data_IF_448131209380
#
_entry.id   IF_448131209380
#
_cell.length_a   1.000
_cell.length_b   1.000
_cell.length_c   1.000
_cell.angle_alpha   90.00
_cell.angle_beta   90.00
_cell.angle_gamma   90.00
#
_symmetry.space_group_name_H-M   'P 1'
#
loop_
_entity.id
_entity.type
_entity.pdbx_description
1 polymer ?
#
# COMPACT_ATOMS: atom_id res chain seq x y z
N UNK A 1 -20.83 -6.65 -1.83
CA UNK A 1 -20.83 -5.53 -1.22
C UNK A 1 -19.85 -4.46 -2.02
N UNK A 2 -19.70 -2.98 -2.03
CA UNK A 2 -19.10 -1.93 -2.45
C UNK A 2 -18.58 -1.54 -1.34
N UNK A 3 -17.20 -1.43 -1.22
CA UNK A 3 -16.53 -0.91 -0.04
C UNK A 3 -16.36 0.78 -0.81
N UNK A 4 -16.16 1.55 0.33
CA UNK A 4 -15.82 3.10 0.38
C UNK A 4 -14.62 3.06 0.06
N UNK A 5 -14.00 4.02 -0.81
CA UNK A 5 -12.54 3.74 -1.05
C UNK A 5 -12.16 5.30 -1.43
N UNK A 6 -11.01 5.63 -0.23
CA UNK A 6 -10.70 7.48 -0.83
C UNK A 6 -10.06 7.52 -1.87
N UNK A 7 -10.04 6.74 -2.82
CA UNK A 7 -9.60 6.49 -4.19
C UNK A 7 -10.95 7.12 -5.30
N UNK A 8 -11.52 6.67 -4.79
CA UNK A 8 -13.28 7.54 -5.67
C UNK A 8 -13.05 9.13 -5.45
N UNK A 9 -12.93 9.49 -4.25
CA UNK A 9 -12.99 11.07 -4.12
C UNK A 9 -11.66 11.45 -4.69
N UNK A 10 -10.79 10.97 -4.82
CA UNK A 10 -9.07 11.51 -5.72
C UNK A 10 -9.40 11.24 -6.95
N UNK A 11 -10.30 10.28 -7.02
CA UNK A 11 -10.88 10.33 -9.16
C UNK A 11 -11.76 11.84 -9.15
N UNK A 12 -12.94 11.60 -8.24
CA UNK A 12 -13.72 13.14 -8.65
C UNK A 12 -13.00 14.33 -8.53
N UNK A 13 -12.31 14.55 -7.83
CA UNK A 13 -11.39 16.05 -7.14
C UNK A 13 -10.32 15.60 -8.71
N UNK A 14 -10.20 14.95 -9.38
CA UNK A 14 -8.83 14.99 -10.53
C UNK A 14 -9.77 14.97 -11.64
N UNK A 15 -11.23 14.46 -11.73
CA UNK A 15 -11.68 14.62 -13.52
C UNK A 15 -12.24 16.48 -13.06
N UNK A 16 -12.29 17.26 -12.05
CA UNK A 16 -13.17 18.08 -12.13
C UNK A 16 -11.68 19.06 -12.61
N UNK A 17 -10.53 18.94 -11.85
CA UNK A 17 -9.77 19.84 -12.09
C UNK A 17 -8.84 19.71 -13.43
N UNK A 18 -8.81 18.22 -14.14
CA UNK A 18 -7.97 18.02 -15.03
C UNK A 18 -9.36 18.18 -16.32
N UNK A 19 -10.65 17.75 -16.53
CA UNK A 19 -11.28 18.16 -17.30
C UNK A 19 -11.22 17.26 -18.11
N UNK A 20 -10.70 16.30 -18.43
CA UNK A 20 -10.23 15.19 -19.58
C UNK A 20 -9.01 15.44 -20.19
N UNK A 21 -7.99 16.15 -20.07
CA UNK A 21 -6.57 16.95 -19.96
C UNK A 21 -5.56 15.63 -19.95
N UNK A 22 -6.10 14.77 -19.12
CA UNK A 22 -5.24 13.39 -18.80
C UNK A 22 -5.98 12.25 -18.03
N UNK A 23 -5.57 11.28 -19.26
CA UNK A 23 -5.77 10.05 -18.26
C UNK A 23 -5.41 9.39 -17.31
N UNK A 24 -6.47 8.78 -16.41
CA UNK A 24 -6.11 7.88 -15.16
C UNK A 24 -5.18 7.05 -15.03
N UNK A 25 -4.22 6.62 -14.52
CA UNK A 25 -3.44 5.01 -14.49
C UNK A 25 -3.35 4.85 -12.89
N UNK A 26 -4.26 3.78 -12.59
CA UNK A 26 -4.41 3.13 -11.49
C UNK A 26 -3.74 2.00 -11.08
N UNK A 27 -2.83 2.10 -10.41
CA UNK A 27 -1.67 0.97 -10.06
C UNK A 27 -1.95 0.10 -8.85
N UNK A 28 -1.66 -0.67 -8.86
CA UNK A 28 -1.64 -1.48 -7.00
C UNK A 28 -1.51 -2.80 -7.52
N UNK A 29 -0.93 -3.19 -6.55
CA UNK A 29 -1.41 -4.79 -6.12
C UNK A 29 -2.46 -5.73 -6.50
N UNK A 30 -2.59 -6.59 -6.92
CA UNK A 30 -3.92 -7.88 -7.37
C UNK A 30 -4.94 -7.91 -6.41
N UNK A 31 -6.18 -7.73 -6.39
CA UNK A 31 -7.21 -8.16 -5.72
C UNK A 31 -7.33 -6.69 -4.78
N UNK A 32 -6.76 -5.72 -5.16
CA UNK A 32 -7.21 -4.47 -4.23
C UNK A 32 -8.42 -3.70 -4.55
N UNK A 33 -9.04 -3.86 -5.95
CA UNK A 33 -10.59 -3.31 -6.14
C UNK A 33 -10.41 -2.77 -7.25
N UNK A 34 -8.97 -2.40 -7.85
CA UNK A 34 -9.16 -1.62 -8.90
C UNK A 34 -10.21 -1.32 -10.16
N UNK A 35 -10.59 -2.59 -10.59
CA UNK A 35 -11.67 -2.63 -11.51
C UNK A 35 -12.45 -1.95 -11.13
N UNK A 36 -13.29 -2.32 -9.88
CA UNK A 36 -14.36 -2.26 -9.03
C UNK A 36 -14.48 -1.06 -9.32
N UNK A 37 -14.14 -0.16 -8.75
CA UNK A 37 -13.91 0.92 -8.10
C UNK A 37 -13.89 2.09 -9.61
N UNK A 38 -12.92 1.89 -10.55
CA UNK A 38 -13.37 2.31 -11.95
C UNK A 38 -14.82 1.70 -12.40
N UNK A 39 -15.46 0.95 -12.55
CA UNK A 39 -16.87 0.60 -12.79
C UNK A 39 -17.71 1.06 -12.01
N UNK A 40 -17.44 1.31 -10.61
CA UNK A 40 -18.34 2.06 -10.05
C UNK A 40 -18.19 3.12 -10.08
N UNK A 41 -17.01 4.04 -10.53
CA UNK A 41 -17.09 5.21 -11.07
C UNK A 41 -17.62 5.62 -12.60
N UNK A 42 -17.36 5.02 -13.03
CA UNK A 42 -18.24 4.90 -14.31
C UNK A 42 -19.69 4.94 -14.46
N UNK A 43 -20.39 4.12 -13.73
CA UNK A 43 -21.90 3.90 -13.25
C UNK A 43 -22.25 5.47 -12.72
N UNK A 44 -21.99 5.55 -11.80
CA UNK A 44 -22.00 7.34 -10.62
C UNK A 44 -21.64 8.48 -11.37
N UNK A 45 -20.87 8.71 -11.76
CA UNK A 45 -20.09 9.93 -13.01
C UNK A 45 -20.47 10.44 -14.00
N UNK A 46 -20.89 8.88 -14.63
CA UNK A 46 -20.80 9.45 -16.21
C UNK A 46 -22.03 8.59 -16.81
N UNK A 47 -22.70 9.53 -17.61
CA UNK A 47 -23.77 9.26 -18.69
C UNK A 47 -24.22 7.86 -18.91
N UNK A 48 -22.50 7.42 -19.67
CA UNK A 48 -22.02 5.84 -20.20
C UNK A 48 -20.70 5.88 -19.97
N UNK A 49 -20.32 4.20 -19.41
CA UNK A 49 -18.92 4.12 -19.81
C UNK A 49 -19.09 2.63 -20.52
N UNK A 50 -18.01 2.50 -20.98
CA UNK A 50 -17.62 0.88 -21.90
C UNK A 50 -15.88 0.66 -20.84
N UNK A 51 -16.28 -0.54 -20.52
CA UNK A 51 -14.99 -1.62 -19.90
C UNK A 51 -14.24 -2.27 -21.19
N UNK A 52 -13.78 -2.23 -20.89
CA UNK A 52 -12.31 -3.31 -21.85
C UNK A 52 -11.48 -4.21 -20.80
N UNK A 53 -11.77 -4.94 -21.24
CA UNK A 53 -10.98 -6.15 -20.17
C UNK A 53 -9.65 -6.40 -20.80
N UNK A 54 -8.60 -6.00 -21.00
CA UNK A 54 -7.55 -6.73 -22.02
C UNK A 54 -7.28 -8.19 -21.96
N UNK A 55 -7.48 -8.44 -20.62
CA UNK A 55 -7.23 -9.83 -20.23
C UNK A 55 -8.20 -11.13 -20.46
N UNK A 56 -9.39 -10.89 -21.32
CA UNK A 56 -10.37 -11.23 -21.63
C UNK A 56 -11.08 -10.68 -23.39
N UNK A 57 -10.47 -9.50 -23.77
CA UNK A 57 -11.00 -9.04 -24.63
C UNK A 57 -10.61 -9.95 -26.17
N UNK A 58 -11.47 -9.70 -26.99
CA UNK A 58 -11.45 -10.42 -28.24
C UNK A 58 -10.42 -10.00 -29.15
N UNK A 59 -9.47 -10.57 -29.80
CA UNK A 59 -8.78 -9.78 -30.76
C UNK A 59 -9.38 -9.08 -32.07
N UNK A 60 -10.67 -9.33 -32.44
CA UNK A 60 -11.38 -8.13 -33.55
C UNK A 60 -11.33 -6.95 -32.28
N UNK A 61 -11.32 -6.56 -31.45
CA UNK A 61 -11.29 -5.30 -30.64
C UNK A 61 -9.95 -4.85 -30.20
N UNK A 62 -8.87 -5.73 -30.19
CA UNK A 62 -7.57 -5.15 -30.19
C UNK A 62 -6.66 -4.80 -31.47
N UNK A 63 -7.31 -5.17 -32.62
CA UNK A 63 -7.55 -4.38 -34.27
C UNK A 63 -7.86 -3.90 -34.32
N UNK A 64 -9.02 -2.92 -33.54
CA UNK A 64 -9.59 -1.55 -33.47
C UNK A 64 -8.28 -0.31 -33.29
N UNK A 65 -7.75 -0.72 -32.28
CA UNK A 65 -6.70 -0.04 -31.81
C UNK A 65 -5.45 0.34 -32.81
N UNK A 66 -4.89 -0.84 -33.71
CA UNK A 66 -3.82 -1.33 -34.97
C UNK A 66 -4.57 -0.84 -35.88
N UNK A 67 -5.84 -0.51 -36.54
CA UNK A 67 -6.21 -0.70 -38.08
C UNK A 67 -6.99 1.17 -37.64
N UNK A 68 -7.63 1.64 -36.43
CA UNK A 68 -8.27 2.76 -36.68
C UNK A 68 -7.91 4.12 -35.71
N UNK A 69 -6.97 3.95 -35.30
CA UNK A 69 -6.33 4.71 -34.85
C UNK A 69 -6.10 6.40 -35.42
N UNK A 70 -5.83 6.15 -36.77
CA UNK A 70 -5.74 7.18 -37.89
C UNK A 70 -7.27 7.50 -37.70
N UNK A 71 -8.58 6.87 -37.90
CA UNK A 71 -9.80 7.70 -37.74
C UNK A 71 -10.62 7.44 -36.67
N UNK A 72 -10.66 8.17 -35.68
CA UNK A 72 -11.14 8.28 -34.13
C UNK A 72 -12.25 8.34 -34.45
N UNK A 73 -13.23 8.52 -35.78
CA UNK A 73 -15.23 8.38 -35.99
C UNK A 73 -15.04 6.92 -35.50
N UNK A 74 -14.71 6.12 -36.67
CA UNK A 74 -14.65 5.11 -36.80
C UNK A 74 -14.39 3.84 -35.74
N UNK A 75 -13.48 4.32 -35.33
CA UNK A 75 -12.76 3.74 -33.99
C UNK A 75 -13.70 3.39 -33.18
N UNK A 76 -14.63 4.54 -32.61
CA UNK A 76 -15.36 5.06 -31.24
C UNK A 76 -16.56 4.18 -32.10
N UNK A 77 -17.33 4.35 -33.83
CA UNK A 77 -18.01 3.62 -33.89
C UNK A 77 -18.18 2.36 -33.78
N UNK A 78 -17.25 1.57 -33.83
CA UNK A 78 -16.93 0.38 -33.53
C UNK A 78 -16.81 -0.08 -32.13
N UNK A 79 -16.71 1.01 -31.38
CA UNK A 79 -16.40 0.19 -29.91
C UNK A 79 -17.80 0.64 -29.59
N UNK A 80 -18.16 1.41 -29.64
CA UNK A 80 -19.99 1.85 -29.45
C UNK A 80 -20.83 0.87 -29.38
N UNK A 81 -20.65 0.25 -31.17
CA UNK A 81 -21.31 -0.98 -31.36
C UNK A 81 -21.04 -2.30 -30.99
N UNK A 82 -20.08 -2.70 -30.91
CA UNK A 82 -19.51 -4.03 -30.27
C UNK A 82 -19.81 -3.79 -28.42
N UNK A 83 -19.49 -2.97 -27.98
CA UNK A 83 -20.11 -2.93 -26.57
C UNK A 83 -21.98 -2.54 -26.50
N UNK A 84 -22.20 -2.34 -27.49
CA UNK A 84 -23.74 -1.67 -27.45
C UNK A 84 -24.26 -0.52 -26.28
N UNK A 85 -22.92 0.47 -26.37
CA UNK A 85 -23.00 1.42 -25.68
C UNK A 85 -22.94 2.83 -26.37
N UNK A 86 -24.13 3.76 -26.14
CA UNK A 86 -24.23 4.89 -26.66
C UNK A 86 -22.76 6.34 -26.08
N UNK A 87 -21.66 6.60 -26.76
CA UNK A 87 -20.86 7.28 -26.37
C UNK A 87 -21.51 8.94 -26.30
N UNK A 88 -21.10 9.44 -25.17
CA UNK A 88 -21.70 10.96 -25.27
C UNK A 88 -20.42 11.92 -24.68
N UNK A 89 -19.87 12.63 -26.12
CA UNK A 89 -18.89 13.94 -25.82
C UNK A 89 -19.21 14.50 -24.04
N UNK A 90 -17.47 14.50 -23.94
CA UNK A 90 -17.48 14.99 -22.47
C UNK A 90 -18.39 14.14 -21.01
N UNK A 91 -19.09 13.21 -21.43
CA UNK A 91 -20.26 12.61 -20.27
C UNK A 91 -20.39 11.03 -20.37
N UNK A 92 -18.79 10.66 -21.41
CA UNK A 92 -18.46 9.03 -21.24
C UNK A 92 -17.42 8.49 -20.94
N UNK A 93 -17.17 7.48 -19.95
CA UNK A 93 -15.79 7.10 -19.72
C UNK A 93 -15.34 5.67 -20.21
N UNK A 94 -14.11 5.57 -20.91
CA UNK A 94 -13.74 4.13 -21.42
C UNK A 94 -12.64 3.88 -20.35
N UNK A 95 -12.78 3.05 -19.73
CA UNK A 95 -11.85 1.97 -18.88
C UNK A 95 -11.29 1.19 -19.75
N UNK A 96 -9.88 1.18 -19.90
CA UNK A 96 -8.91 -0.26 -20.21
C UNK A 96 -8.38 -1.20 -18.98
N UNK A 97 -9.16 -1.98 -18.86
CA UNK A 97 -9.06 -2.71 -17.80
C UNK A 97 -7.33 -3.51 -17.58
N UNK A 98 -6.22 -4.05 -17.02
CA UNK A 98 -5.63 -5.01 -17.56
C UNK A 98 -4.42 -4.43 -18.05
N UNK A 99 -4.35 -3.47 -18.73
CA UNK A 99 -4.11 -2.45 -19.98
C UNK A 99 -2.32 -3.22 -20.46
N UNK A 100 -1.80 -3.60 -19.32
CA UNK A 100 -0.42 -4.33 -19.40
C UNK A 100 -0.62 -5.79 -20.50
N UNK A 101 -1.96 -6.31 -20.55
CA UNK A 101 -1.99 -7.45 -20.91
C UNK A 101 -2.40 -7.12 -22.64
N UNK A 102 -2.29 -5.41 -23.32
CA UNK A 102 -2.35 -4.90 -23.88
C UNK A 102 -1.63 -3.76 -24.75
N UNK A 103 0.02 -3.41 -24.39
CA UNK A 103 0.79 -2.61 -24.32
C UNK A 103 -0.49 -1.29 -25.30
N UNK A 104 -0.40 -1.84 -26.59
CA UNK A 104 -0.82 -1.01 -27.49
C UNK A 104 -2.05 -0.31 -27.20
N UNK A 105 -2.72 -0.76 -26.01
CA UNK A 105 -4.20 0.50 -26.15
C UNK A 105 -3.51 1.64 -25.26
N UNK A 106 -2.19 1.03 -24.16
CA UNK A 106 -2.05 2.49 -23.47
C UNK A 106 -0.91 3.45 -24.59
N UNK A 107 -0.41 3.35 -25.54
CA UNK A 107 0.29 3.63 -26.41
C UNK A 107 -0.42 4.98 -26.72
N UNK A 108 -2.00 4.37 -27.35
CA UNK A 108 -2.72 4.78 -27.75
C UNK A 108 -3.49 6.31 -27.14
N UNK A 109 -3.62 5.97 -25.61
CA UNK A 109 -4.22 6.97 -24.91
C UNK A 109 -3.57 8.40 -24.95
N UNK A 110 -2.40 8.62 -25.88
CA UNK A 110 -1.52 10.30 -25.82
C UNK A 110 -2.57 10.59 -27.34
N UNK A 111 -3.72 9.55 -28.22
CA UNK A 111 -3.87 10.04 -29.32
C UNK A 111 -5.54 10.43 -28.60
N UNK A 112 -5.88 9.74 -28.10
CA UNK A 112 -7.35 9.36 -27.79
C UNK A 112 -7.56 10.45 -26.67
N UNK A 113 -6.46 11.05 -25.54
CA UNK A 113 -6.61 12.15 -24.86
C UNK A 113 -6.39 13.45 -25.37
N UNK A 114 -5.83 13.57 -26.88
CA UNK A 114 -5.91 14.72 -27.45
C UNK A 114 -7.36 15.25 -28.19
N UNK A 115 -7.82 13.90 -28.75
CA UNK A 115 -8.93 13.87 -29.67
C UNK A 115 -9.98 14.53 -28.12
N UNK A 116 -9.97 14.69 -27.38
CA UNK A 116 -10.57 15.07 -25.83
C UNK A 116 -12.22 14.75 -25.88
N UNK A 117 -12.65 13.67 -26.23
CA UNK A 117 -14.28 13.37 -26.83
C UNK A 117 -15.04 12.44 -25.46
N UNK A 118 -13.57 11.49 -25.01
CA UNK A 118 -14.25 11.04 -23.44
C UNK A 118 -13.18 11.07 -22.29
N UNK A 119 -13.10 11.14 -21.34
CA UNK A 119 -12.31 10.68 -20.76
C UNK A 119 -11.66 8.79 -20.42
N UNK A 120 -10.65 9.00 -19.49
CA UNK A 120 -10.31 7.55 -19.59
C UNK A 120 -9.44 7.12 -18.30
N UNK A 121 -9.82 6.04 -17.87
CA UNK A 121 -9.25 4.93 -16.73
C UNK A 121 -8.44 4.26 -17.58
N UNK A 122 -7.38 4.00 -17.02
CA UNK A 122 -6.62 2.43 -17.10
C UNK A 122 -6.31 2.22 -15.60
N UNK A 123 -6.16 0.16 -15.92
CA UNK A 123 -5.59 -0.26 -14.78
C UNK A 123 -4.86 -1.30 -14.99
N UNK A 124 -4.22 -1.95 -14.07
CA UNK A 124 -3.03 -2.41 -14.19
C UNK A 124 -1.90 -2.43 -12.83
N UNK A 125 -1.55 -3.95 -12.86
CA UNK A 125 -0.34 -4.13 -11.60
C UNK A 125 0.84 -3.74 -12.46
N UNK A 126 1.40 -2.91 -11.48
CA UNK A 126 2.79 -1.88 -11.85
C UNK A 126 3.89 -2.82 -12.57
N UNK A 127 4.41 -4.10 -11.94
CA UNK A 127 5.26 -4.93 -12.14
C UNK A 127 4.93 -4.86 -14.07
N UNK A 128 3.77 -5.58 -14.50
CA UNK A 128 3.12 -5.92 -15.37
C UNK A 128 3.33 -4.51 -16.27
N UNK A 129 3.01 -3.58 -15.90
CA UNK A 129 3.32 -2.27 -16.91
C UNK A 129 4.32 -2.03 -17.31
N UNK A 130 5.69 -2.18 -16.64
CA UNK A 130 6.85 -1.87 -16.61
C UNK A 130 8.21 -2.64 -17.74
N UNK A 131 7.49 -4.06 -17.40
CA UNK A 131 7.89 -5.57 -18.36
C UNK A 131 7.58 -5.26 -19.37
N UNK A 132 6.16 -5.05 -19.71
CA UNK A 132 5.73 -5.04 -20.48
C UNK A 132 5.39 -3.62 -21.58
N UNK A 133 6.27 -2.87 -21.06
CA UNK A 133 6.10 -1.39 -22.18
C UNK A 133 7.54 -1.25 -22.75
N UNK A 134 8.63 -2.16 -22.28
CA UNK A 134 10.13 -1.78 -22.57
C UNK A 134 10.22 -1.24 -24.37
N UNK A 135 8.90 -1.79 -25.44
CA UNK A 135 8.89 -1.46 -26.56
C UNK A 135 7.54 -0.64 -26.88
N UNK A 136 7.02 0.38 -25.88
CA UNK A 136 5.87 1.64 -26.56
C UNK A 136 6.48 2.95 -25.57
N UNK A 137 5.93 3.79 -26.62
CA UNK A 137 6.05 5.07 -26.08
C UNK A 137 5.28 5.33 -24.76
N UNK A 138 5.52 5.37 -23.31
CA UNK A 138 4.91 6.06 -22.25
C UNK A 138 4.23 6.99 -22.32
N UNK A 139 2.81 7.48 -22.56
CA UNK A 139 2.02 8.58 -22.61
C UNK A 139 2.36 9.50 -21.76
N UNK A 140 2.74 10.72 -22.12
CA UNK A 140 2.72 11.98 -21.28
C UNK A 140 1.27 12.64 -20.56
N UNK A 141 0.64 11.75 -21.38
CA UNK A 141 -0.85 12.32 -21.22
C UNK A 141 -1.92 11.54 -19.61
N UNK A 142 -0.89 10.54 -19.02
CA UNK A 142 -1.77 10.10 -18.43
C UNK A 142 -0.82 10.64 -16.39
N UNK A 143 -2.10 10.33 -15.66
CA UNK A 143 -2.09 10.63 -13.72
C UNK A 143 -1.90 9.63 -13.94
N UNK A 144 -0.50 9.20 -12.76
CA UNK A 144 0.02 7.70 -12.09
C UNK A 144 -1.14 7.91 -10.84
N UNK A 145 -1.93 6.74 -10.62
CA UNK A 145 -2.53 7.21 -9.16
C UNK A 145 -2.42 5.85 -8.48
N UNK A 146 -1.73 5.76 -7.43
CA UNK A 146 -1.34 4.28 -6.54
C UNK A 146 -2.35 4.16 -5.40
N UNK A 147 -2.84 2.97 -5.82
CA UNK A 147 -4.05 2.38 -4.91
C UNK A 147 -3.32 1.41 -3.60
N UNK A 148 -3.88 1.63 -2.55
CA UNK A 148 -3.62 0.30 -1.71
C UNK A 148 -4.37 -0.57 -1.04
N UNK A 149 -4.13 -1.66 -0.22
CA UNK A 149 -5.45 -1.98 0.41
C UNK A 149 -5.83 -1.24 1.40
N UNK A 150 -7.22 -1.59 1.55
CA UNK A 150 -7.82 -0.36 2.46
C UNK A 150 -7.00 -0.17 3.88
N UNK A 151 -6.91 1.27 4.25
CA UNK A 151 -6.20 1.96 5.42
C UNK A 151 -6.83 1.82 5.90
N UNK A 152 -6.27 2.52 7.59
CA UNK A 152 -7.16 2.20 8.59
C UNK A 152 -9.38 2.56 8.82
N UNK A 153 -8.79 3.59 8.15
CA UNK A 153 -10.38 4.19 7.98
C UNK A 153 -11.00 4.25 7.25
N UNK A 154 -10.55 3.54 5.94
CA UNK A 154 -11.52 2.84 5.01
C UNK A 154 -11.95 1.70 6.03
N UNK A 155 -11.11 1.15 6.44
CA UNK A 155 -11.96 -0.66 7.40
C UNK A 155 -13.10 -0.09 8.20
N UNK A 156 -12.39 1.05 9.42
CA UNK A 156 -13.60 1.80 9.77
C UNK A 156 -14.82 2.03 9.39
N UNK A 157 -14.74 2.58 8.11
CA UNK A 157 -16.04 3.00 7.41
C UNK A 157 -16.76 1.69 7.00
N UNK A 158 -15.93 0.60 6.65
CA UNK A 158 -16.46 -0.44 5.88
C UNK A 158 -17.19 -1.51 7.43
N UNK A 159 -16.96 -1.33 8.11
CA UNK A 159 -17.35 -1.49 9.67
C UNK A 159 -18.93 -0.57 10.18
N UNK A 160 -18.97 0.71 9.69
CA UNK A 160 -20.04 1.59 10.38
C UNK A 160 -19.44 2.19 11.05
N UNK A 161 -17.76 2.60 11.24
CA UNK A 161 -17.44 3.06 12.53
C UNK A 161 -16.40 4.58 12.21
N UNK A 162 -16.75 5.18 10.65
CA UNK A 162 -16.67 6.55 10.25
C UNK A 162 -16.38 7.60 10.86
N UNK A 163 -16.84 7.38 12.04
CA UNK A 163 -17.22 8.46 13.34
C UNK A 163 -16.54 8.78 13.92
N UNK A 164 -15.60 7.72 14.20
CA UNK A 164 -14.58 7.46 15.39
C UNK A 164 -13.44 7.86 14.68
N UNK A 165 -12.69 7.75 13.39
CA UNK A 165 -11.97 8.43 12.89
C UNK A 165 -11.97 9.85 13.11
N UNK A 166 -12.92 10.94 12.60
CA UNK A 166 -13.13 12.11 12.97
C UNK A 166 -12.98 12.51 14.39
N UNK A 167 -12.98 11.45 15.32
CA UNK A 167 -12.89 11.91 16.31
C UNK A 167 -11.44 11.93 16.81
N UNK A 168 -10.74 10.65 16.21
CA UNK A 168 -8.95 10.54 16.22
C UNK A 168 -8.57 11.62 15.86
N UNK A 169 -8.35 12.17 14.78
CA UNK A 169 -8.08 13.22 13.66
C UNK A 169 -8.14 14.63 14.66
N UNK A 170 -9.41 14.63 15.46
CA UNK A 170 -9.76 15.55 16.21
C UNK A 170 -8.80 15.83 17.60
N UNK A 171 -8.63 14.36 18.46
CA UNK A 171 -8.06 14.80 19.81
C UNK A 171 -6.55 14.79 18.99
N UNK A 172 -6.06 13.98 18.02
CA UNK A 172 -4.65 14.42 17.32
C UNK A 172 -4.21 15.94 17.09
N UNK A 173 -5.10 16.83 16.40
CA UNK A 173 -4.83 18.02 16.24
C UNK A 173 -5.03 18.90 17.32
N UNK A 174 -6.19 18.64 18.47
CA UNK A 174 -6.00 19.18 19.35
C UNK A 174 -5.17 18.96 20.79
N UNK A 175 -4.46 18.25 20.25
CA UNK A 175 -3.08 17.55 21.41
C UNK A 175 -4.02 16.93 22.80
N UNK A 176 -5.17 16.13 22.95
CA UNK A 176 -5.58 15.59 23.80
C UNK A 176 -5.96 14.12 23.56
N UNK A 177 -5.97 13.31 24.93
CA UNK A 177 -6.18 11.94 24.57
C UNK A 177 -7.54 11.42 24.12
N UNK A 178 -8.02 10.68 23.54
CA UNK A 178 -9.25 10.21 23.59
C UNK A 178 -9.73 9.79 24.95
N UNK A 179 -11.13 9.92 25.21
CA UNK A 179 -12.05 9.41 25.95
C UNK A 179 -11.30 8.01 26.16
N UNK A 180 -11.38 7.41 27.25
CA UNK A 180 -10.75 6.21 27.97
C UNK A 180 -12.04 4.67 27.23
N UNK A 181 -12.82 4.90 27.08
CA UNK A 181 -13.58 3.92 26.23
C UNK A 181 -13.51 3.88 25.14
N UNK A 182 -13.83 5.04 24.42
CA UNK A 182 -13.25 5.27 22.71
C UNK A 182 -12.21 5.01 22.83
N UNK A 183 -10.97 5.01 23.30
CA UNK A 183 -9.61 4.41 23.36
C UNK A 183 -9.17 2.97 23.07
N UNK A 184 -10.04 2.10 24.23
CA UNK A 184 -10.48 0.97 24.33
C UNK A 184 -11.01 0.30 22.90
N UNK A 185 -11.94 0.89 22.10
CA UNK A 185 -12.46 1.03 20.94
C UNK A 185 -12.16 1.07 19.84
N UNK A 186 -11.07 1.90 19.96
CA UNK A 186 -10.58 1.94 18.57
C UNK A 186 -9.11 1.30 18.44
N UNK A 187 -8.62 0.56 19.90
CA UNK A 187 -7.18 -0.41 19.76
C UNK A 187 -7.77 -1.58 19.07
N UNK A 188 -9.32 -1.95 19.30
CA UNK A 188 -9.74 -3.15 19.20
C UNK A 188 -10.17 -2.81 18.02
N UNK A 189 -10.61 -1.81 17.51
CA UNK A 189 -11.01 -2.12 15.45
C UNK A 189 -9.80 -1.88 15.18
N UNK A 190 -8.22 -1.38 15.51
CA UNK A 190 -7.04 -1.67 14.84
C UNK A 190 -6.59 -2.75 14.88
N UNK A 191 -6.73 -3.71 16.42
CA UNK A 191 -6.37 -5.20 16.42
C UNK A 191 -6.98 -5.69 15.64
N UNK A 192 -8.76 -5.68 15.05
CA UNK A 192 -9.20 -6.18 14.03
C UNK A 192 -8.63 -5.99 13.03
N UNK A 193 -8.18 -4.71 12.09
CA UNK A 193 -7.89 -4.33 10.93
C UNK A 193 -5.94 -4.97 10.88
N UNK A 194 -5.46 -5.11 11.85
CA UNK A 194 -4.42 -5.30 12.29
C UNK A 194 -4.54 -7.10 10.85
N UNK A 195 -5.30 -7.81 11.78
CA UNK A 195 -5.67 -9.50 11.32
C UNK A 195 -6.59 -9.54 10.38
N UNK A 196 -7.59 -8.81 10.50
CA UNK A 196 -8.25 -8.90 8.85
C UNK A 196 -7.59 -8.56 7.76
N UNK A 197 -6.57 -7.25 7.68
CA UNK A 197 -6.33 -6.73 6.78
C UNK A 197 -7.27 -5.67 6.24
N UNK A 198 -6.34 -4.99 5.20
CA UNK A 198 -6.91 -4.38 4.12
C UNK A 198 -7.30 -4.73 2.75
N UNK A 199 -7.07 -6.26 2.41
CA UNK A 199 -7.50 -6.82 1.32
C UNK A 199 -8.86 -6.57 0.92
N UNK A 200 -9.63 -6.26 0.41
CA UNK A 200 -11.18 -5.92 0.24
C UNK A 200 -12.04 -7.47 -0.04
N UNK A 201 -11.61 -8.31 -0.32
CA UNK A 201 -12.17 -9.92 -0.36
C UNK A 201 -12.22 -10.20 0.90
N UNK A 202 -11.24 -10.10 2.08
CA UNK A 202 -10.77 -10.01 3.45
C UNK A 202 -11.47 -9.78 4.56
N UNK A 203 -11.94 -8.55 4.00
CA UNK A 203 -12.93 -7.47 4.46
C UNK A 203 -14.30 -7.82 3.87
N UNK A 204 -15.04 -8.12 3.09
CA UNK A 204 -16.36 -8.49 2.71
C UNK A 204 -15.91 -9.58 3.84
N UNK A 205 -15.77 -10.82 3.29
CA UNK A 205 -15.67 -12.38 4.01
C UNK A 205 -15.58 -11.92 5.30
N UNK A 206 -15.14 -10.92 6.24
CA UNK A 206 -15.08 -11.11 7.18
C UNK A 206 -17.01 -10.08 8.07
N UNK A 207 -17.45 -9.09 7.19
CA UNK A 207 -18.42 -8.52 7.35
C UNK A 207 -19.60 -9.74 6.85
N UNK A 208 -20.03 -10.10 6.08
CA UNK A 208 -20.87 -10.86 5.43
C UNK A 208 -20.33 -12.39 6.75
N UNK A 209 -19.55 -12.78 7.00
CA UNK A 209 -19.45 -13.88 8.09
C UNK A 209 -20.18 -13.25 9.52
N UNK A 210 -20.12 -12.42 10.05
CA UNK A 210 -20.64 -12.06 10.93
C UNK A 210 -19.34 -11.27 12.03
N UNK A 211 -18.14 -11.22 11.53
CA UNK A 211 -17.13 -10.86 11.89
C UNK A 211 -16.01 -12.48 12.13
N UNK A 212 -16.52 -13.23 11.72
CA UNK A 212 -15.94 -14.33 11.68
C UNK A 212 -14.29 -14.61 11.11
N UNK A 213 -13.01 -14.44 11.58
CA UNK A 213 -11.61 -14.42 11.21
C UNK A 213 -11.27 -16.09 9.64
N UNK A 214 -11.82 -16.72 10.12
CA UNK A 214 -11.72 -18.19 9.40
C UNK A 214 -11.99 -17.55 8.02
N UNK A 215 -13.34 -17.20 7.80
CA UNK A 215 -13.28 -16.63 6.29
C UNK A 215 -13.19 -15.45 6.08
N UNK A 216 -12.27 -14.23 6.42
CA UNK A 216 -10.95 -13.71 6.13
C UNK A 216 -9.88 -14.48 6.01
N UNK A 217 -9.57 -15.19 7.13
CA UNK A 217 -7.77 -16.22 6.43
C UNK A 217 -8.40 -16.71 5.05
N UNK A 218 -9.44 -17.81 4.91
CA UNK A 218 -9.43 -17.97 3.56
C UNK A 218 -9.71 -17.20 1.97
N UNK A 219 -9.89 -16.37 2.03
CA UNK A 219 -9.56 -15.05 1.38
C UNK A 219 -8.42 -14.57 1.16
N UNK A 220 -7.28 -14.55 2.19
CA UNK A 220 -6.02 -14.00 2.73
C UNK A 220 -5.26 -15.19 2.31
N UNK A 221 -5.45 -15.81 2.07
CA UNK A 221 -4.44 -17.26 1.63
C UNK A 221 -4.45 -17.30 -0.19
N UNK A 222 -6.04 -17.87 -0.37
CA UNK A 222 -6.15 -17.19 -1.87
C UNK A 222 -5.32 -16.77 -2.33
N UNK A 223 -5.06 -14.90 -2.07
CA UNK A 223 -4.50 -13.91 -2.16
C UNK A 223 -2.88 -14.35 -2.06
N UNK A 224 -2.70 -15.38 -1.31
CA UNK A 224 -0.99 -15.52 -0.83
C UNK A 224 -0.56 -16.12 -2.17
N UNK A 225 -1.45 -17.10 -2.18
CA UNK A 225 -1.48 -18.11 -3.40
C UNK A 225 -1.64 -17.68 -4.61
N UNK A 226 -2.01 -16.52 -5.09
CA UNK A 226 -2.13 -15.54 -6.60
C UNK A 226 -0.94 -15.08 -5.99
N UNK A 227 -0.31 -14.73 -5.35
CA UNK A 227 0.98 -13.50 -5.12
C UNK A 227 2.07 -14.93 -5.88
N UNK A 228 2.28 -15.94 -5.36
CA UNK A 228 2.98 -17.19 -5.37
C UNK A 228 2.91 -17.37 -6.61
N UNK A 229 1.74 -17.48 -7.61
CA UNK A 229 1.74 -17.94 -9.03
C UNK A 229 2.20 -16.70 -10.08
N UNK A 230 1.92 -15.36 -9.22
CA UNK A 230 2.46 -14.26 -9.92
C UNK A 230 3.80 -14.29 -9.79
N UNK A 231 4.35 -14.54 -8.71
CA UNK A 231 6.17 -15.01 -8.95
C UNK A 231 6.75 -15.91 -9.79
N UNK A 232 5.93 -17.25 -9.98
CA UNK A 232 6.22 -18.13 -10.90
C UNK A 232 6.38 -17.76 -12.27
N UNK A 233 5.55 -16.53 -12.40
CA UNK A 233 5.66 -16.22 -14.18
C UNK A 233 6.67 -15.49 -14.56
N UNK A 234 7.85 -15.30 -13.50
CA UNK A 234 8.81 -13.76 -13.77
C UNK A 234 9.63 -15.06 -14.39
N UNK A 235 11.07 -14.20 -14.92
CA UNK A 235 11.87 -14.80 -15.54
C UNK A 235 12.77 -15.53 -14.37
N UNK A 236 13.08 -16.73 -15.01
CA UNK A 236 13.52 -17.78 -14.34
C UNK A 236 15.20 -17.34 -13.53
N UNK A 237 15.60 -16.55 -13.70
CA UNK A 237 16.98 -15.84 -13.13
C UNK A 237 16.71 -15.23 -11.84
N UNK A 238 15.38 -14.99 -11.68
CA UNK A 238 15.19 -13.54 -10.22
C UNK A 238 13.91 -14.19 -9.62
N UNK A 239 13.55 -15.54 -10.26
CA UNK A 239 11.91 -16.07 -9.76
C UNK A 239 12.07 -16.78 -8.35
N UNK A 240 13.25 -17.75 -8.08
CA UNK A 240 13.69 -17.92 -6.63
C UNK A 240 13.94 -17.08 -5.65
N UNK A 241 14.67 -16.37 -6.19
CA UNK A 241 15.01 -15.48 -4.81
C UNK A 241 13.98 -14.67 -4.76
N UNK A 242 12.98 -13.90 -5.53
CA UNK A 242 11.89 -13.30 -5.06
C UNK A 242 11.00 -14.10 -4.14
N UNK A 243 10.61 -15.39 -4.57
CA UNK A 243 10.08 -16.35 -3.74
C UNK A 243 10.28 -16.60 -2.39
N UNK A 244 11.88 -16.18 -2.33
CA UNK A 244 12.80 -16.96 -1.17
C UNK A 244 12.40 -15.14 -0.33
N UNK A 245 12.61 -14.67 -0.47
CA UNK A 245 12.82 -13.65 0.04
C UNK A 245 11.19 -12.99 0.03
N UNK A 246 9.93 -13.20 -0.51
CA UNK A 246 8.38 -13.73 -0.03
C UNK A 246 7.86 -14.19 0.98
N UNK A 247 8.62 -15.95 0.85
CA UNK A 247 7.90 -16.67 1.89
C UNK A 247 9.01 -16.73 3.36
N UNK A 248 9.95 -15.58 2.82
CA UNK A 248 10.78 -14.99 4.40
C UNK A 248 10.32 -14.22 5.31
N UNK A 249 9.54 -12.62 4.59
CA UNK A 249 9.15 -11.91 5.14
C UNK A 249 8.41 -12.28 6.42
N UNK A 250 7.76 -13.11 7.06
CA UNK A 250 7.49 -13.32 8.45
C UNK A 250 8.63 -13.72 9.49
N UNK A 251 9.52 -14.11 8.71
CA UNK A 251 10.56 -14.45 9.72
C UNK A 251 11.54 -13.45 10.04
N UNK A 252 12.08 -12.76 8.65
CA UNK A 252 12.53 -11.74 8.66
C UNK A 252 12.13 -10.60 9.94
N UNK A 253 10.86 -10.42 9.67
CA UNK A 253 10.44 -9.42 10.67
C UNK A 253 10.28 -9.97 11.92
N UNK A 254 10.21 -11.33 12.28
CA UNK A 254 10.50 -11.44 13.63
C UNK A 254 11.80 -11.53 14.20
N UNK A 255 12.81 -11.09 13.89
CA UNK A 255 14.12 -11.16 13.78
C UNK A 255 14.00 -9.85 15.28
N UNK A 256 14.93 -9.19 16.03
CA UNK A 256 15.30 -8.54 16.49
C UNK A 256 16.08 -7.30 15.75
N UNK A 257 16.88 -7.20 14.64
CA UNK A 257 17.44 -6.35 13.52
C UNK A 257 16.45 -7.04 12.66
N UNK A 258 15.31 -6.48 11.98
CA UNK A 258 14.47 -6.80 11.36
C UNK A 258 15.03 -6.13 10.01
N UNK A 259 16.41 -5.78 9.48
CA UNK A 259 16.90 -6.09 8.34
C UNK A 259 16.87 -7.13 7.60
N UNK A 260 17.03 -7.00 6.74
CA UNK A 260 17.38 -8.46 5.41
C UNK A 260 18.85 -8.60 5.55
N UNK A 261 18.89 -9.45 6.19
CA UNK A 261 20.73 -10.16 6.31
C UNK A 261 20.84 -11.14 4.69
N UNK A 262 21.65 -10.29 3.97
CA UNK A 262 21.68 -11.49 2.63
C UNK A 262 22.58 -12.69 2.80
N UNK A 263 23.37 -12.92 3.43
CA UNK A 263 23.61 -14.31 3.87
C UNK A 263 22.82 -15.18 4.90
N UNK A 264 22.00 -14.79 5.41
CA UNK A 264 20.93 -15.75 6.16
C UNK A 264 19.94 -16.04 5.21
N UNK A 265 20.00 -15.66 4.04
CA UNK A 265 18.27 -15.95 2.84
C UNK A 265 19.38 -17.01 2.06
N UNK A 266 20.61 -16.65 1.43
CA UNK A 266 21.38 -18.07 1.43
C UNK A 266 23.28 -17.38 1.28
N UNK A 267 23.76 -18.45 1.46
CA UNK A 267 25.31 -18.49 1.89
C UNK A 267 26.14 -17.75 0.56
N UNK A 268 26.34 -16.73 1.02
CA UNK A 268 27.69 -16.02 0.22
C UNK A 268 26.87 -14.85 -0.33
N UNK A 269 25.62 -14.14 -0.59
CA UNK A 269 24.32 -13.40 -0.74
C UNK A 269 24.80 -11.73 -0.68
N UNK A 270 24.57 -10.99 -1.82
CA UNK A 270 25.05 -9.68 -1.69
C UNK A 270 24.00 -8.68 -1.91
N UNK A 271 23.88 -7.44 -1.49
CA UNK A 271 23.06 -6.66 -1.76
C UNK A 271 22.38 -6.89 -3.36
N UNK A 272 23.35 -6.79 -3.92
CA UNK A 272 23.40 -6.29 -5.55
C UNK A 272 22.95 -7.24 -6.24
N UNK A 273 22.82 -8.82 -5.81
CA UNK A 273 22.16 -9.85 -6.12
C UNK A 273 20.87 -9.41 -5.69
N UNK A 274 20.35 -8.97 -4.86
CA UNK A 274 18.79 -9.00 -4.96
C UNK A 274 18.19 -7.98 -4.67
N UNK A 275 18.72 -6.85 -5.29
CA UNK A 275 18.21 -5.67 -5.86
C UNK A 275 16.85 -5.50 -6.63
N UNK A 276 17.29 -5.70 -7.58
CA UNK A 276 16.15 -6.23 -8.49
C UNK A 276 14.56 -7.53 -7.60
N UNK A 277 15.02 -8.32 -6.72
CA UNK A 277 14.21 -9.14 -6.09
C UNK A 277 13.07 -7.97 -5.31
N UNK A 278 14.36 -7.13 -4.55
CA UNK A 278 13.10 -6.37 -3.76
C UNK A 278 12.32 -4.98 -4.39
N UNK A 279 13.01 -4.91 -6.37
CA UNK A 279 12.66 -3.84 -7.02
C UNK A 279 11.21 -4.68 -7.37
N UNK A 280 11.73 -5.53 -7.90
CA UNK A 280 10.06 -6.84 -8.46
C UNK A 280 9.45 -6.38 -6.99
N UNK A 281 8.96 -6.72 -6.05
CA UNK A 281 8.82 -6.69 -4.88
C UNK A 281 7.43 -5.42 -4.28
N UNK A 282 8.86 -4.34 -4.69
CA UNK A 282 8.04 -2.98 -4.44
C UNK A 282 7.54 -2.70 -5.34
N UNK A 283 7.89 -2.96 -6.53
CA UNK A 283 6.76 -2.51 -7.80
C UNK A 283 5.44 -3.08 -7.83
N UNK A 284 5.16 -4.18 -7.97
CA UNK A 284 4.24 -4.90 -7.59
C UNK A 284 3.26 -4.33 -6.35
N UNK A 285 3.42 -3.95 -5.83
CA UNK A 285 3.09 -3.48 -4.33
C UNK A 285 2.50 -4.07 -3.07
N UNK A 286 3.23 -5.64 -3.52
CA UNK A 286 3.21 -6.55 -2.92
C UNK A 286 4.13 -6.31 -1.47
N UNK A 287 4.95 -5.88 -1.15
CA UNK A 287 5.58 -4.95 -0.26
C UNK A 287 6.25 -3.70 0.30
N UNK A 288 6.33 -3.11 1.26
CA UNK A 288 6.70 -2.02 1.22
C UNK A 288 8.13 -2.30 1.74
N UNK A 289 9.06 -1.34 0.76
CA UNK A 289 10.34 -1.37 1.04
C UNK A 289 10.96 -0.17 2.02
N UNK A 290 11.23 -0.39 2.94
CA UNK A 290 11.96 0.43 4.37
C UNK A 290 13.61 0.48 4.21
N UNK A 291 13.73 1.55 3.19
CA UNK A 291 15.69 1.56 3.27
C UNK A 291 16.47 2.56 4.36
N UNK A 292 17.77 2.36 4.76
CA UNK A 292 18.82 2.70 5.58
C UNK A 292 18.88 4.51 4.80
N UNK A 293 18.39 5.15 5.90
CA UNK A 293 19.09 6.88 5.44
C UNK A 293 20.76 6.57 6.25
N UNK A 294 21.78 7.07 5.50
CA UNK A 294 22.57 7.26 5.90
C UNK A 294 23.10 8.59 6.55
N UNK A 295 22.82 9.84 6.15
CA UNK A 295 22.66 10.63 7.03
C UNK A 295 21.15 11.62 6.88
N UNK A 296 20.62 11.32 7.83
CA UNK A 296 18.98 11.84 7.85
C UNK A 296 19.01 13.55 7.73
N UNK A 297 18.38 13.46 6.40
CA UNK A 297 18.05 15.14 6.31
C UNK A 297 16.94 15.54 5.70
N UNK A 298 16.57 16.58 4.80
CA UNK A 298 15.69 16.76 3.79
C UNK A 298 15.74 16.14 2.51
N UNK A 299 14.83 15.56 2.03
CA UNK A 299 15.49 14.88 0.98
C UNK A 299 15.98 13.46 1.41
N UNK A 300 15.47 12.86 1.72
CA UNK A 300 16.29 11.15 2.36
C UNK A 300 16.48 10.11 1.69
N UNK A 301 15.93 10.47 0.62
CA UNK A 301 16.26 9.63 -0.69
C UNK A 301 17.47 9.94 -1.51
N UNK A 302 18.10 11.21 -0.94
CA UNK A 302 19.81 11.50 -1.64
C UNK A 302 20.68 11.09 -0.45
N UNK A 303 20.07 10.35 0.69
CA UNK A 303 21.15 8.98 1.24
C UNK A 303 20.53 8.17 1.51
N UNK A 304 20.01 7.56 0.90
CA UNK A 304 18.89 6.10 0.41
C UNK A 304 20.24 5.16 0.49
N UNK A 305 20.27 4.52 1.36
CA UNK A 305 21.33 2.80 0.86
C UNK A 305 20.50 1.75 0.81
N UNK A 306 20.31 1.22 0.04
CA UNK A 306 19.63 0.43 -0.45
C UNK A 306 20.87 -1.39 -0.18
N UNK A 307 21.66 -1.06 -0.02
CA UNK A 307 21.76 -2.68 0.82
C UNK A 307 21.90 -2.56 2.16
N UNK A 308 21.13 -1.48 3.06
CA UNK A 308 20.09 -2.28 3.87
C UNK A 308 18.97 -1.94 3.73
N UNK A 309 17.72 -3.08 3.64
CA UNK A 309 16.22 -2.64 3.81
C UNK A 309 15.53 -3.77 4.71
N UNK A 310 14.55 -3.17 5.14
CA UNK A 310 13.84 -3.44 6.12
C UNK A 310 12.32 -4.40 5.01
N UNK A 311 11.94 -5.29 5.08
CA UNK A 311 10.67 -5.60 3.61
C UNK A 311 9.76 -5.72 4.59
N UNK A 312 8.62 -5.15 4.23
CA UNK A 312 7.10 -5.14 5.53
C UNK A 312 5.99 -5.93 3.77
N UNK A 313 5.17 -6.94 5.02
CA UNK A 313 4.59 -6.75 3.29
C UNK A 313 3.44 -5.93 3.10
N UNK A 314 2.77 -5.63 2.09
CA UNK A 314 2.04 -4.36 1.93
C UNK A 314 0.15 -4.75 2.64
N UNK A 315 -0.05 -5.72 3.48
CA UNK A 315 -1.09 -5.84 3.95
C UNK A 315 -0.95 -6.89 5.54
N UNK A 316 -1.25 -6.44 6.37
CA UNK A 316 -0.80 -6.85 7.61
C UNK A 316 -1.66 -8.21 8.00
N UNK A 317 -3.08 -8.15 7.76
CA UNK A 317 -3.68 -9.48 7.48
C UNK A 317 -3.02 -10.42 6.88
N UNK A 318 -2.82 -10.04 5.36
CA UNK A 318 -1.67 -11.30 4.55
C UNK A 318 -0.85 -11.61 5.37
N UNK A 319 0.04 -10.64 6.47
CA UNK A 319 1.51 -11.33 6.75
C UNK A 319 1.16 -12.18 7.77
N UNK A 320 -0.21 -11.64 8.87
CA UNK A 320 -0.98 -13.00 10.00
C UNK A 320 -1.22 -14.35 9.20
N UNK A 321 -2.00 -14.40 8.24
CA UNK A 321 -1.45 -15.66 7.75
C UNK A 321 -0.49 -16.41 6.56
N UNK A 322 0.27 -15.48 6.26
CA UNK A 322 2.04 -15.99 5.60
C UNK A 322 2.51 -16.43 7.09
N UNK A 323 2.88 -15.49 8.50
CA UNK A 323 3.00 -16.40 9.56
C UNK A 323 2.90 -17.90 10.22
N UNK A 324 1.33 -17.71 9.84
CA UNK A 324 0.63 -19.32 10.49
C UNK A 324 0.91 -20.58 8.90
N UNK A 325 1.82 -20.14 8.03
CA UNK A 325 1.36 -20.90 6.84
C UNK A 325 1.39 -22.48 6.65
N UNK A 326 2.23 -22.52 7.69
CA UNK A 326 2.26 -24.37 8.04
C UNK A 326 0.69 -24.95 8.87
N UNK A 327 -0.26 -24.24 9.02
CA UNK A 327 -1.71 -24.43 9.09
C UNK A 327 -2.51 -24.48 8.28
N UNK A 328 -3.41 -25.59 8.00
CA UNK A 328 -4.22 -25.35 6.95
C UNK A 328 -5.07 -24.11 6.79
N UNK A 329 -5.63 -23.72 7.93
CA UNK A 329 -6.31 -22.22 8.38
C UNK A 329 -5.90 -22.32 9.94
N UNK A 330 -5.78 -20.92 10.24
CA UNK A 330 -5.80 -20.30 11.55
C UNK A 330 -7.84 -20.60 12.04
N UNK A 331 -7.34 -21.54 13.39
CA UNK A 331 -8.98 -21.29 13.88
C UNK A 331 -9.49 -20.04 14.41
N UNK A 332 -10.67 -19.76 14.38
CA UNK A 332 -10.94 -18.27 14.68
C UNK A 332 -10.74 -17.95 16.25
N UNK A 333 -10.44 -19.05 17.18
CA UNK A 333 -10.20 -19.16 18.67
C UNK A 333 -8.44 -18.68 18.72
N UNK A 334 -7.77 -18.72 18.04
CA UNK A 334 -6.38 -18.22 17.60
C UNK A 334 -6.53 -16.89 17.34
N UNK A 335 -6.89 -16.10 16.39
CA UNK A 335 -7.19 -15.18 16.24
C UNK A 335 -8.32 -14.09 17.96
N UNK A 336 -8.76 -15.04 18.52
CA UNK A 336 -9.28 -14.44 19.53
C UNK A 336 -8.21 -14.33 20.73
N UNK A 337 -7.49 -15.04 20.87
CA UNK A 337 -6.14 -15.08 21.78
C UNK A 337 -5.24 -14.56 21.30
N UNK A 338 -5.38 -13.63 20.14
CA UNK A 338 -3.99 -12.55 19.73
C UNK A 338 -5.18 -11.26 19.69
N UNK A 339 -6.22 -10.98 19.90
CA UNK A 339 -7.23 -9.73 20.53
C UNK A 339 -7.13 -9.69 21.95
N UNK A 340 -6.83 -10.55 22.60
CA UNK A 340 -6.94 -10.45 23.46
C UNK A 340 -5.54 -10.82 24.59
N UNK A 341 -4.91 -10.75 23.45
CA UNK A 341 -2.95 -10.70 24.45
C UNK A 341 -2.67 -11.74 24.85
N UNK A 342 -3.20 -13.55 24.49
CA UNK A 342 -2.93 -14.36 25.17
C UNK A 342 -2.24 -15.27 24.14
N UNK A 343 -1.87 -14.96 23.13
CA UNK A 343 -0.90 -15.68 22.48
C UNK A 343 0.26 -15.12 22.19
N UNK A 344 1.63 -15.87 22.61
CA UNK A 344 2.76 -15.24 22.73
C UNK A 344 3.56 -14.94 21.05
N UNK A 345 3.02 -14.17 20.22
CA UNK A 345 3.09 -14.04 19.00
C UNK A 345 4.05 -12.57 19.24
N UNK A 346 4.91 -12.49 18.30
CA UNK A 346 5.87 -11.43 17.90
C UNK A 346 5.10 -9.91 17.49
N UNK A 347 4.42 -9.10 18.13
CA UNK A 347 3.04 -8.29 18.05
C UNK A 347 3.98 -7.41 17.60
N UNK A 348 5.51 -7.16 17.91
CA UNK A 348 6.11 -6.02 17.80
C UNK A 348 6.33 -6.35 15.95
N UNK A 349 6.23 -7.35 15.18
CA UNK A 349 6.32 -7.34 13.62
C UNK A 349 5.02 -7.01 12.94
N UNK A 350 4.19 -7.49 13.68
CA UNK A 350 2.72 -6.91 13.50
C UNK A 350 2.24 -5.58 13.21
N UNK A 351 2.65 -4.99 14.30
CA UNK A 351 2.74 -3.17 14.71
C UNK A 351 3.45 -2.22 13.98
N UNK A 352 4.83 -3.11 13.43
CA UNK A 352 5.63 -2.52 12.42
C UNK A 352 5.14 -2.29 10.91
N UNK A 353 4.37 -3.56 11.26
CA UNK A 353 4.22 -4.02 9.38
C UNK A 353 2.86 -3.16 8.92
N UNK A 354 1.80 -3.06 10.66
CA UNK A 354 0.86 -2.02 10.32
C UNK A 354 0.74 -0.22 10.30
N UNK A 355 2.11 -0.30 11.04
CA UNK A 355 2.35 1.39 10.98
C UNK A 355 3.14 1.72 9.23
N UNK A 356 3.86 0.98 9.04
CA UNK A 356 4.32 0.41 7.39
C UNK A 356 3.53 0.41 6.46
N UNK A 357 2.22 -0.12 6.13
CA UNK A 357 1.48 -0.16 5.70
C UNK A 357 0.58 1.31 5.46
N UNK A 358 0.07 1.78 7.09
CA UNK A 358 -0.74 2.75 7.20
C UNK A 358 0.16 4.04 6.35
N UNK A 359 1.64 4.39 6.78
CA UNK A 359 2.49 5.52 6.35
C UNK A 359 2.40 5.43 4.66
N UNK A 360 2.90 4.20 4.20
CA UNK A 360 2.73 4.10 2.81
C UNK A 360 1.53 4.81 2.01
N UNK A 361 0.24 3.76 2.66
CA UNK A 361 -1.22 4.33 2.51
C UNK A 361 -0.98 5.66 2.32
N UNK A 362 -1.12 6.70 3.49
CA UNK A 362 -0.78 7.62 3.11
C UNK A 362 0.14 8.96 2.03
N UNK A 363 0.95 8.21 1.53
CA UNK A 363 1.88 8.46 0.62
C UNK A 363 3.14 8.54 1.09
N UNK A 364 3.82 8.20 2.18
CA UNK A 364 5.28 8.24 2.70
C UNK A 364 6.24 7.66 2.17
N UNK A 365 7.30 7.87 1.49
CA UNK A 365 8.77 6.40 1.69
C UNK A 365 9.40 6.55 2.60
N UNK A 366 9.29 5.08 2.95
CA UNK A 366 9.85 4.73 4.24
C UNK A 366 11.14 4.11 4.14
N UNK A 367 11.81 5.07 5.16
CA UNK A 367 13.22 5.08 5.86
C UNK A 367 13.45 4.47 7.15
N UNK A 368 14.24 3.99 7.67
CA UNK A 368 15.06 3.67 9.06
C UNK A 368 16.72 4.39 9.19
N UNK A 369 16.49 4.45 10.38
CA UNK A 369 17.79 4.96 10.55
C UNK A 369 18.80 4.06 12.34
N UNK A 370 20.28 3.48 11.87
CA UNK A 370 20.88 3.13 12.62
C UNK A 370 21.83 3.13 12.83
N UNK A 371 22.95 3.41 14.12
CA UNK A 371 24.04 3.79 14.57
C UNK A 371 24.50 2.36 15.53
N UNK A 372 25.43 1.98 14.80
CA UNK A 372 26.47 1.06 15.16
C UNK A 372 27.59 1.56 16.12
N UNK A 373 27.90 1.23 17.31
CA UNK A 373 28.61 1.86 18.38
C UNK A 373 29.51 0.42 18.30
N UNK A 374 30.76 0.76 17.87
CA UNK A 374 31.75 -0.15 18.44
C UNK A 374 32.35 -0.83 19.35
N UNK A 375 32.48 0.18 20.01
CA UNK A 375 32.97 -0.18 21.37
C UNK A 375 31.74 -0.61 22.27
N UNK A 376 30.34 -0.29 22.57
CA UNK A 376 29.07 -1.51 22.93
C UNK A 376 28.95 -2.51 22.14
N UNK A 377 29.73 -2.82 20.91
CA UNK A 377 28.66 -3.70 20.10
C UNK A 377 27.62 -4.10 19.70
N UNK A 378 26.61 -2.89 20.03
CA UNK A 378 25.38 -2.79 19.08
C UNK A 378 25.15 -1.31 18.87
N UNK A 379 24.09 -1.48 18.18
CA UNK A 379 23.08 -0.11 17.56
C UNK A 379 23.22 0.83 19.09
N UNK A 380 23.68 1.98 18.87
CA UNK A 380 23.26 3.05 20.50
C UNK A 380 22.07 4.30 19.88
N UNK A 381 21.74 3.63 18.48
CA UNK A 381 20.79 4.81 18.14
C UNK A 381 19.82 3.80 16.92
N UNK A 382 18.98 3.45 16.81
CA UNK A 382 17.75 2.66 16.25
C UNK A 382 16.23 3.51 15.88
N UNK A 383 16.05 3.62 15.07
CA UNK A 383 14.83 4.64 14.72
C UNK A 383 14.23 3.81 13.56
N UNK A 384 12.96 3.75 13.77
CA UNK A 384 11.95 2.57 12.92
C UNK A 384 11.74 3.13 11.88
N UNK A 385 10.99 4.05 11.74
CA UNK A 385 10.28 5.14 10.49
C UNK A 385 11.61 6.17 10.75
N UNK A 386 11.86 7.13 9.49
CA UNK A 386 11.51 8.76 8.96
C UNK A 386 10.61 8.99 8.00
N UNK A 387 9.96 9.78 7.96
CA UNK A 387 9.11 10.13 7.51
C UNK A 387 9.52 12.20 6.72
N UNK A 388 9.28 12.37 6.13
CA UNK A 388 9.18 13.58 5.70
C UNK A 388 7.90 14.24 5.57
N UNK A 389 7.45 15.33 5.55
CA UNK A 389 6.43 16.32 5.58
C UNK A 389 6.78 17.38 4.62
N UNK A 390 6.18 17.55 3.89
CA UNK A 390 6.59 18.29 2.45
C UNK A 390 5.52 19.60 2.31
N UNK A 391 4.16 19.21 3.52
CA UNK A 391 2.97 20.12 3.41
C UNK A 391 3.85 21.06 4.23
N UNK A 392 3.23 22.13 3.92
CA UNK A 392 3.64 23.70 5.08
C UNK A 392 4.66 24.19 5.08
N UNK A 393 6.05 24.11 4.15
CA UNK A 393 7.02 25.35 4.48
C UNK A 393 8.05 25.02 5.54
N UNK A 394 7.90 23.26 6.21
CA UNK A 394 8.68 22.69 7.03
C UNK A 394 9.32 21.85 6.22
N UNK A 395 9.88 21.75 5.95
CA UNK A 395 11.43 20.90 5.18
C UNK A 395 11.77 19.94 6.63
N UNK A 396 11.37 19.01 7.37
CA UNK A 396 11.51 18.75 8.27
C UNK A 396 11.60 17.07 8.14
N UNK A 397 11.98 16.20 8.80
CA UNK A 397 12.21 14.56 9.50
C UNK A 397 11.18 14.61 10.61
N UNK A 398 10.37 13.86 10.85
CA UNK A 398 9.53 13.24 11.80
C UNK A 398 10.28 11.39 12.47
N UNK A 399 10.92 11.46 13.04
CA UNK A 399 11.51 10.12 13.53
C UNK A 399 10.21 9.31 14.82
N UNK A 400 9.69 7.88 14.21
CA UNK A 400 9.02 7.26 14.88
C UNK A 400 9.32 6.48 14.82
N UNK A 401 9.08 5.96 16.26
CA UNK A 401 9.22 4.55 17.10
C UNK A 401 7.87 3.75 17.37
N UNK A 402 8.56 2.28 16.87
CA UNK A 402 7.33 1.88 17.15
C UNK A 402 7.55 0.56 18.66
N UNK A 403 6.35 0.42 19.66
CA UNK A 403 6.68 -0.28 20.81
C UNK A 403 5.30 -0.83 20.60
N UNK A 404 5.32 -2.04 20.45
CA UNK A 404 4.27 -2.88 20.66
C UNK A 404 4.04 -3.44 22.87
N UNK A 405 5.07 -3.16 23.77
CA UNK A 405 4.89 -3.30 24.61
C UNK A 405 4.90 -2.27 25.67
N UNK A 406 4.15 -2.88 26.89
CA UNK A 406 4.14 -1.87 27.78
C UNK A 406 5.21 -0.78 28.61
N UNK A 407 6.15 -1.42 28.76
CA UNK A 407 7.22 -0.74 28.97
C UNK A 407 8.71 -0.47 27.93
N UNK A 408 8.70 0.42 27.49
CA UNK A 408 9.70 0.95 26.78
C UNK A 408 10.49 1.81 26.80
N UNK A 409 11.86 1.69 26.01
CA UNK A 409 13.17 3.24 26.23
C UNK A 409 12.45 3.75 25.39
N UNK A 410 13.04 4.99 25.47
CA UNK A 410 13.37 6.46 24.04
C UNK A 410 14.34 6.83 24.28
N UNK A 411 15.72 6.39 24.58
CA UNK A 411 16.91 7.00 24.66
C UNK A 411 17.22 6.80 23.16
N UNK A 412 16.71 5.72 22.28
CA UNK A 412 17.70 6.03 20.93
C UNK A 412 16.91 7.36 20.04
N UNK A 413 15.85 7.62 20.27
CA UNK A 413 14.94 8.82 19.84
C UNK A 413 15.55 10.22 20.42
N UNK A 414 15.93 9.65 21.84
CA UNK A 414 16.29 11.12 22.53
C UNK A 414 17.96 11.67 22.13
N UNK A 415 18.84 10.41 21.55
CA UNK A 415 19.81 10.34 21.23
C UNK A 415 20.00 10.82 19.70
N UNK A 416 18.62 10.38 18.90
CA UNK A 416 18.78 10.59 17.05
C UNK A 416 18.23 12.43 17.32
N UNK A 417 17.41 12.83 18.24
CA UNK A 417 16.70 14.51 18.12
C UNK A 417 17.86 15.12 18.84
N UNK A 418 18.72 14.77 19.88
CA UNK A 418 19.96 15.49 20.09
C UNK A 418 21.06 15.62 19.10
N UNK A 419 21.37 14.67 18.34
CA UNK A 419 22.32 14.81 16.82
C UNK A 419 21.61 15.56 16.06
N UNK A 420 20.26 15.50 15.65
CA UNK A 420 19.96 15.92 14.50
C UNK A 420 18.74 17.18 14.86
N UNK A 421 19.16 17.86 15.72
CA UNK A 421 18.00 19.04 16.57
C UNK A 421 17.24 19.95 15.27
N UNK A 422 18.48 20.90 14.81
CA UNK A 422 18.09 21.41 13.52
C UNK A 422 17.03 21.02 12.34
N UNK A 423 17.17 19.59 12.08
CA UNK A 423 16.69 19.02 11.15
C UNK A 423 15.23 18.44 11.20
N UNK A 424 15.13 18.11 12.75
CA UNK A 424 13.71 17.03 13.02
C UNK A 424 12.90 18.05 13.49
N UNK A 425 11.48 17.52 13.21
CA UNK A 425 10.09 18.22 13.65
C UNK A 425 9.82 17.83 14.59
N UNK A 426 8.55 17.32 14.86
CA UNK A 426 8.22 16.56 16.17
C UNK A 426 9.00 14.72 15.55
N UNK A 427 8.88 14.44 17.51
CA UNK A 427 9.61 12.58 17.29
C UNK A 427 8.12 12.15 17.87
N UNK A 428 8.08 10.93 17.53
CA UNK A 428 7.00 9.85 17.85
C UNK A 428 7.22 8.92 18.50
N UNK A 429 6.64 8.26 18.74
CA UNK A 429 6.22 7.31 19.67
C UNK A 429 5.61 6.09 19.93
N UNK A 430 4.82 5.49 18.80
CA UNK A 430 3.48 4.57 18.77
C UNK A 430 3.70 3.37 19.25
N UNK A 431 2.95 3.68 20.38
CA UNK A 431 2.16 2.32 21.61
C UNK A 431 0.85 2.07 21.85
N UNK A 432 0.50 1.37 22.38
CA UNK A 432 -0.65 0.74 22.79
C UNK A 432 -1.76 1.72 23.91
N UNK A 433 -1.02 2.87 24.65
CA UNK A 433 -1.19 3.50 24.96
C UNK A 433 -1.81 4.78 24.46
N UNK A 434 -3.00 5.21 25.42
CA UNK A 434 -3.68 6.49 24.84
C UNK A 434 -2.50 7.61 24.53
N UNK A 435 -2.81 8.95 24.14
CA UNK A 435 -1.94 9.58 23.38
C UNK A 435 -1.32 10.52 25.27
N UNK A 436 -0.24 11.13 24.46
CA UNK A 436 0.53 11.24 25.85
C UNK A 436 2.19 11.92 25.66
N UNK A 437 2.40 12.64 25.98
CA UNK A 437 3.82 14.10 26.06
C UNK A 437 4.73 13.06 27.06
N UNK A 438 6.38 12.74 26.35
CA UNK A 438 7.19 12.46 27.18
C UNK A 438 8.57 13.33 26.83
N UNK A 439 9.37 14.58 27.53
CA UNK A 439 10.43 15.10 27.07
C UNK A 439 10.06 15.49 25.77
N UNK A 440 9.21 16.61 25.90
CA UNK A 440 8.91 16.72 24.03
C UNK A 440 8.73 15.79 22.43
N UNK A 441 8.71 14.34 23.28
CA UNK A 441 8.10 13.49 22.52
C UNK A 441 6.74 13.07 22.35
N UNK A 442 6.19 13.01 21.26
CA UNK A 442 4.70 12.99 20.97
C UNK A 442 4.69 11.17 21.19
N UNK A 443 3.69 10.63 22.37
CA UNK A 443 3.24 9.16 22.17
C UNK A 443 2.23 9.37 21.76
N UNK A 444 1.67 8.46 20.78
CA UNK A 444 0.23 8.41 20.51
C UNK A 444 0.10 6.68 20.02
N UNK A 445 -1.24 6.22 20.39
CA UNK A 445 -1.73 5.00 19.78
C UNK A 445 -1.45 4.63 18.52
N UNK A 446 -1.81 3.55 18.19
CA UNK A 446 -1.13 3.35 16.70
C UNK A 446 -1.83 3.17 15.59
N UNK A 447 -3.72 3.70 16.29
CA UNK A 447 -4.81 4.27 15.20
C UNK A 447 -4.21 5.59 14.82
N UNK A 448 -3.54 6.54 15.59
CA UNK A 448 -3.48 7.57 14.73
C UNK A 448 -2.36 8.13 14.16
N UNK A 449 -1.81 6.72 13.69
CA UNK A 449 -0.97 7.03 12.53
C UNK A 449 -1.54 7.53 11.41
N UNK A 450 -3.22 7.77 10.80
CA UNK A 450 -3.70 7.54 10.12
C UNK A 450 -3.44 9.64 10.36
N UNK A 451 -2.70 10.10 11.10
CA UNK A 451 -2.98 11.66 11.38
C UNK A 451 -1.32 11.49 11.12
N UNK A 452 -0.51 11.17 10.92
CA UNK A 452 0.88 11.53 10.22
C UNK A 452 1.11 11.47 8.82
#
# INVERSE_FOLDING_TARGET
>A
MILKRKMYDKLLTLKNELNGKKAFLIEGARRIGKSTICEEFGKKEYKSYILIDFAKCPDEVKDYFVKHMNDLDTFFMLLSTYYGVKLYERESLIIFDEVQMYPKARECIKYLVADGRYDYIETGSLISIKENVKDIVIPSEERHLSMYPLDFEEFCDALGEEQICGYIRKCFDDRAPLENELHHKAMLLFKQYMLVGGMPQSVIAFLESRKDFDKADVEKRDILDLYRSDIMKIDSKYRSKVLTIFDQIPGLLSQHEKRVVFSDVAAKSTADQYEETFFWLSDSMISNECFLCNDPNVGLSINENRAYVKCYLGDTGLLVSHAFDENELLEDEIYKQILSDKLNMNEGMLYENAIAQMLTANGHKLYFYTRYNAEKHRNDIEIDFLISNNSKLKYKMYPIEVKSGKKYSIESLKRFKEKYKARIGECYVIHPRNLSFKDDIVCIPPYMTICL
#
